data_IF_658486962105
#
_entry.id   IF_658486962105
#
_cell.length_a   1.000
_cell.length_b   1.000
_cell.length_c   1.000
_cell.angle_alpha   90.00
_cell.angle_beta   90.00
_cell.angle_gamma   90.00
#
_symmetry.space_group_name_H-M   'P 1'
#
loop_
_entity.id
_entity.type
_entity.pdbx_description
1 polymer ?
#
# COMPACT_ATOMS: atom_id res chain seq x y z
N UNK A 1 -18.05 -25.92 16.66
CA UNK A 1 -18.19 -26.35 14.93
C UNK A 1 -19.37 -25.95 14.48
N UNK A 2 -19.30 -25.12 13.30
CA UNK A 2 -20.40 -25.00 12.56
C UNK A 2 -20.13 -25.73 11.10
N UNK A 3 -21.00 -26.42 11.01
CA UNK A 3 -20.72 -27.64 9.42
C UNK A 3 -20.30 -26.79 8.71
N UNK A 4 -21.17 -25.24 8.37
CA UNK A 4 -20.98 -24.75 7.34
C UNK A 4 -19.92 -23.58 7.02
N UNK A 5 -19.15 -23.84 8.42
CA UNK A 5 -18.20 -22.68 8.61
C UNK A 5 -17.24 -22.68 7.24
N UNK A 6 -16.74 -23.76 6.69
CA UNK A 6 -15.42 -24.04 5.81
C UNK A 6 -16.29 -23.44 4.24
N UNK A 7 -17.65 -23.38 4.38
CA UNK A 7 -18.37 -22.99 2.85
C UNK A 7 -18.35 -21.39 3.00
N UNK A 8 -19.04 -21.03 4.32
CA UNK A 8 -19.25 -19.51 4.50
C UNK A 8 -17.71 -18.90 4.40
N UNK A 9 -16.70 -19.85 4.49
CA UNK A 9 -14.93 -18.85 4.75
C UNK A 9 -14.62 -18.92 3.03
N UNK A 10 -15.51 -19.62 2.01
CA UNK A 10 -15.03 -20.23 1.09
C UNK A 10 -15.43 -18.79 0.09
N UNK A 11 -17.01 -18.69 0.49
CA UNK A 11 -17.48 -17.76 -0.51
C UNK A 11 -16.99 -16.01 0.17
N UNK A 12 -16.69 -15.85 1.57
CA UNK A 12 -16.10 -14.90 1.80
C UNK A 12 -14.75 -14.65 1.30
N UNK A 13 -14.63 -14.81 0.41
CA UNK A 13 -13.11 -15.30 0.26
C UNK A 13 -12.65 -13.91 -1.00
N UNK A 14 -12.12 -12.89 -0.64
CA UNK A 14 -12.34 -11.59 -1.81
C UNK A 14 -11.70 -12.46 -3.24
N UNK A 15 -11.06 -13.04 -3.38
CA UNK A 15 -10.85 -13.89 -4.81
C UNK A 15 -11.99 -14.92 -5.17
N UNK A 16 -12.52 -15.79 -4.83
CA UNK A 16 -13.72 -16.87 -5.04
C UNK A 16 -15.02 -15.38 -5.22
N UNK A 17 -15.38 -14.39 -4.32
CA UNK A 17 -16.43 -13.13 -4.47
C UNK A 17 -16.18 -12.66 -5.60
N UNK A 18 -15.29 -12.12 -6.19
CA UNK A 18 -14.94 -11.52 -7.30
C UNK A 18 -14.75 -12.28 -8.57
N UNK A 19 -14.78 -13.54 -8.49
CA UNK A 19 -14.64 -14.10 -9.72
C UNK A 19 -16.15 -14.59 -9.96
N UNK A 20 -17.02 -15.26 -8.61
CA UNK A 20 -18.20 -15.20 -8.82
C UNK A 20 -19.30 -13.57 -9.36
N UNK A 21 -18.69 -12.77 -8.74
CA UNK A 21 -19.69 -11.37 -9.35
C UNK A 21 -19.16 -11.39 -11.13
N UNK A 22 -17.70 -11.55 -11.76
CA UNK A 22 -17.77 -11.44 -13.04
C UNK A 22 -18.55 -12.61 -13.46
N UNK A 23 -18.37 -13.32 -13.23
CA UNK A 23 -18.90 -15.14 -13.86
C UNK A 23 -20.70 -14.60 -14.12
N UNK A 24 -21.08 -14.07 -12.74
CA UNK A 24 -22.46 -13.71 -12.73
C UNK A 24 -23.00 -12.39 -13.72
N UNK A 25 -22.32 -11.61 -13.69
CA UNK A 25 -22.22 -10.41 -14.98
C UNK A 25 -22.56 -10.60 -16.51
N UNK A 26 -21.58 -11.56 -16.75
CA UNK A 26 -21.57 -12.10 -18.23
C UNK A 26 -22.73 -13.07 -18.60
N UNK A 27 -23.26 -13.79 -17.17
CA UNK A 27 -24.47 -14.43 -17.35
C UNK A 27 -25.78 -13.58 -17.14
N UNK A 28 -25.61 -12.57 -16.78
CA UNK A 28 -26.65 -11.39 -16.49
C UNK A 28 -27.26 -10.39 -17.61
N UNK A 29 -25.52 -9.94 -17.73
CA UNK A 29 -25.84 -8.98 -19.24
C UNK A 29 -25.96 -9.64 -20.11
N UNK A 30 -26.25 -11.11 -21.00
CA UNK A 30 -26.35 -11.49 -22.22
C UNK A 30 -25.56 -11.23 -23.15
N UNK A 31 -24.27 -10.42 -22.99
CA UNK A 31 -23.75 -9.85 -24.29
C UNK A 31 -22.99 -11.57 -25.23
N UNK A 32 -23.42 -10.81 -26.32
CA UNK A 32 -22.15 -12.15 -26.88
C UNK A 32 -21.03 -12.08 -26.68
N UNK A 33 -20.27 -13.84 -26.79
CA UNK A 33 -19.15 -13.96 -26.01
C UNK A 33 -17.85 -13.01 -26.36
N UNK A 34 -18.12 -12.46 -27.35
CA UNK A 34 -17.06 -11.55 -28.04
C UNK A 34 -17.15 -10.00 -27.00
N UNK A 35 -17.67 -9.98 -27.25
CA UNK A 35 -18.09 -8.21 -25.97
C UNK A 35 -17.46 -8.21 -25.32
N UNK A 36 -17.82 -9.60 -24.23
CA UNK A 36 -18.32 -10.11 -23.36
C UNK A 36 -16.14 -10.10 -23.05
N UNK A 37 -15.37 -10.55 -24.27
CA UNK A 37 -14.67 -10.90 -23.71
C UNK A 37 -13.09 -9.59 -24.04
N UNK A 38 -13.81 -8.78 -24.94
CA UNK A 38 -13.24 -7.33 -25.12
C UNK A 38 -13.44 -6.37 -23.86
N UNK A 39 -14.89 -6.67 -23.00
CA UNK A 39 -14.95 -5.80 -21.81
C UNK A 39 -14.24 -6.17 -20.88
N UNK A 40 -14.11 -7.46 -20.70
CA UNK A 40 -12.50 -8.27 -19.75
C UNK A 40 -11.13 -7.76 -20.12
N UNK A 41 -10.98 -7.60 -21.27
CA UNK A 41 -10.07 -6.74 -21.60
C UNK A 41 -9.70 -5.52 -21.60
N UNK A 42 -10.22 -4.77 -21.53
CA UNK A 42 -10.62 -3.52 -20.93
C UNK A 42 -9.99 -3.38 -19.85
N UNK A 43 -10.94 -4.22 -18.68
CA UNK A 43 -10.92 -3.86 -17.72
C UNK A 43 -9.58 -4.14 -17.37
N UNK A 44 -8.79 -5.45 -17.58
CA UNK A 44 -7.40 -5.38 -17.26
C UNK A 44 -6.17 -4.60 -18.11
N UNK A 45 -6.49 -4.10 -18.91
CA UNK A 45 -6.08 -3.10 -19.37
C UNK A 45 -5.96 -1.74 -18.79
N UNK A 46 -7.08 -1.20 -18.10
CA UNK A 46 -7.17 -0.36 -17.02
C UNK A 46 -6.76 -0.50 -15.88
N UNK A 47 -6.23 -1.61 -15.12
CA UNK A 47 -5.19 -1.99 -14.24
C UNK A 47 -4.00 -2.88 -14.35
N UNK A 48 -3.24 -2.25 -16.17
CA UNK A 48 -2.40 -3.54 -16.26
C UNK A 48 -1.19 -3.21 -15.60
N UNK A 49 -1.15 -1.35 -15.54
CA UNK A 49 -0.11 -0.57 -14.69
C UNK A 49 0.00 -0.67 -13.01
N UNK A 50 -0.94 -1.02 -12.55
CA UNK A 50 -1.09 -1.81 -11.18
C UNK A 50 -0.31 -2.75 -11.07
N UNK A 51 -1.29 -3.84 -11.41
CA UNK A 51 -0.61 -5.14 -11.51
C UNK A 51 1.08 -5.59 -11.95
N UNK A 52 1.22 -4.62 -13.14
CA UNK A 52 3.12 -4.51 -13.33
C UNK A 52 3.73 -3.87 -11.60
N UNK A 53 3.48 -2.36 -11.15
CA UNK A 53 3.75 -2.23 -10.15
C UNK A 53 3.61 -3.42 -9.09
N UNK A 54 2.85 -3.66 -8.80
CA UNK A 54 2.49 -4.68 -7.56
C UNK A 54 3.66 -5.89 -7.86
N UNK A 55 3.69 -6.33 -9.06
CA UNK A 55 4.88 -7.61 -9.33
C UNK A 55 5.99 -7.38 -9.14
N UNK A 56 6.68 -6.13 -9.65
CA UNK A 56 8.15 -5.46 -9.89
C UNK A 56 8.33 -5.53 -8.44
N UNK A 57 7.20 -5.01 -7.44
CA UNK A 57 7.72 -4.48 -6.00
C UNK A 57 7.40 -6.04 -5.10
N UNK A 58 6.99 -6.59 -5.73
CA UNK A 58 7.16 -8.73 -5.21
C UNK A 58 8.16 -8.79 -4.75
N UNK A 59 8.84 -8.99 -6.74
CA UNK A 59 9.92 -9.23 -7.14
C UNK A 59 11.11 -8.55 -5.78
N UNK A 60 11.35 -7.43 -5.77
CA UNK A 60 11.71 -6.61 -5.46
C UNK A 60 12.25 -6.31 -3.59
N UNK A 61 10.98 -6.85 -3.24
CA UNK A 61 10.69 -7.33 -1.85
C UNK A 61 10.99 -8.38 -1.42
N UNK A 62 11.27 -9.87 -2.33
CA UNK A 62 12.28 -10.89 -1.90
C UNK A 62 13.32 -11.00 -1.71
N UNK A 63 14.28 -9.94 -2.68
CA UNK A 63 15.63 -9.05 -2.93
C UNK A 63 16.24 -8.35 -1.94
N UNK A 64 15.26 -7.79 -1.35
CA UNK A 64 15.38 -6.94 0.04
C UNK A 64 15.20 -7.93 1.54
N UNK A 65 14.60 -9.16 1.48
CA UNK A 65 14.37 -10.21 2.30
C UNK A 65 15.97 -10.69 2.66
N UNK A 66 16.29 -11.31 1.08
CA UNK A 66 17.10 -12.64 0.95
C UNK A 66 18.96 -11.40 0.84
N UNK A 67 18.78 -10.24 0.67
CA UNK A 67 20.05 -9.35 0.76
C UNK A 67 20.30 -9.51 2.42
N UNK A 68 19.15 -9.67 3.11
CA UNK A 68 19.41 -8.95 4.23
C UNK A 68 19.31 -7.85 4.99
N UNK A 69 18.82 -6.98 4.21
CA UNK A 69 18.84 -5.84 4.53
C UNK A 69 17.97 -5.07 5.92
N UNK A 70 16.81 -5.94 5.86
CA UNK A 70 15.98 -6.15 6.82
C UNK A 70 16.56 -6.12 8.55
N UNK A 71 17.48 -7.37 8.14
CA UNK A 71 18.66 -7.47 9.50
C UNK A 71 19.42 -6.40 9.81
N UNK A 72 19.85 -5.84 8.86
CA UNK A 72 20.75 -4.51 9.25
C UNK A 72 20.14 -3.51 9.29
N UNK A 73 18.73 -3.02 8.95
CA UNK A 73 17.75 -2.02 9.92
C UNK A 73 17.48 -2.34 11.20
N UNK A 74 17.34 -4.09 11.73
CA UNK A 74 17.07 -4.18 13.12
C UNK A 74 18.27 -4.04 13.83
N UNK A 75 19.48 -4.19 13.16
CA UNK A 75 20.33 -4.12 14.27
C UNK A 75 21.24 -2.06 14.64
N UNK A 76 20.70 -1.97 13.45
CA UNK A 76 20.95 -0.36 13.54
C UNK A 76 19.71 -0.02 14.60
N UNK A 77 18.80 -0.06 14.47
CA UNK A 77 17.38 -0.09 15.08
C UNK A 77 17.39 -0.25 16.83
N UNK A 78 18.47 -1.61 16.74
CA UNK A 78 18.32 -2.35 18.22
C UNK A 78 18.24 -1.29 19.26
N UNK A 79 19.47 -0.47 18.79
CA UNK A 79 20.02 0.58 19.47
C UNK A 79 18.76 1.96 20.28
N UNK A 80 18.11 2.21 19.24
CA UNK A 80 17.02 2.93 19.43
C UNK A 80 15.89 2.72 19.97
N UNK A 81 15.75 3.10 20.78
CA UNK A 81 14.27 2.81 21.68
C UNK A 81 13.20 3.59 21.04
N UNK A 82 12.76 3.19 19.77
CA UNK A 82 11.83 3.51 19.07
C UNK A 82 10.68 2.41 19.19
N UNK A 83 9.72 3.06 18.97
CA UNK A 83 8.65 1.69 18.50
C UNK A 83 8.57 1.26 17.31
N UNK A 84 8.20 -0.36 17.09
CA UNK A 84 8.58 -0.63 15.81
C UNK A 84 7.92 0.27 14.64
N UNK A 85 6.47 0.26 15.09
CA UNK A 85 5.57 1.26 14.56
C UNK A 85 6.30 2.68 13.71
N UNK A 86 6.53 3.32 14.52
CA UNK A 86 7.36 4.65 14.32
C UNK A 86 8.40 4.67 13.14
N UNK A 87 9.18 3.29 13.67
CA UNK A 87 10.47 3.19 12.81
C UNK A 87 9.80 2.36 11.42
N UNK A 88 8.96 2.30 11.09
CA UNK A 88 8.43 1.36 9.73
C UNK A 88 7.70 2.70 9.00
N UNK A 89 6.88 3.66 9.94
CA UNK A 89 7.07 5.14 9.39
C UNK A 89 8.28 6.08 8.46
N UNK A 90 8.74 5.65 9.50
CA UNK A 90 10.07 6.56 8.88
C UNK A 90 10.95 6.12 8.04
N UNK A 91 10.79 4.74 7.63
CA UNK A 91 11.71 4.07 6.72
C UNK A 91 10.85 4.05 5.71
N UNK A 92 9.27 4.16 5.76
CA UNK A 92 8.71 4.19 4.32
C UNK A 92 8.22 5.50 3.99
N UNK A 93 8.27 6.50 4.69
CA UNK A 93 8.58 7.97 4.61
C UNK A 93 9.77 8.52 3.87
N UNK A 94 10.52 8.03 4.40
CA UNK A 94 12.20 7.71 3.41
C UNK A 94 12.57 7.57 2.25
N UNK A 95 11.48 6.33 1.86
CA UNK A 95 11.61 5.88 0.68
C UNK A 95 10.63 6.45 -0.15
N UNK A 96 9.63 6.76 0.52
CA UNK A 96 8.58 7.80 -0.42
C UNK A 96 9.29 9.04 -0.99
N UNK A 97 9.70 9.97 -0.04
CA UNK A 97 10.51 11.25 -0.93
C UNK A 97 11.53 10.79 -1.60
N UNK A 98 12.23 9.84 -1.79
CA UNK A 98 12.82 9.11 -2.72
C UNK A 98 12.42 8.93 -3.77
N UNK A 99 11.62 8.31 -4.12
CA UNK A 99 10.56 7.34 -4.75
C UNK A 99 10.03 7.80 -5.96
N UNK A 100 9.03 8.43 -4.88
CA UNK A 100 7.43 9.31 -5.48
C UNK A 100 6.70 8.97 -5.52
N UNK A 101 6.32 7.48 -5.68
CA UNK A 101 5.07 6.67 -5.58
C UNK A 101 4.72 6.19 -4.20
N UNK A 102 3.56 6.32 -3.55
CA UNK A 102 3.23 5.67 -2.89
C UNK A 102 3.11 4.54 -2.68
N UNK A 103 2.59 3.61 -3.43
CA UNK A 103 2.55 2.31 -3.66
C UNK A 103 3.96 1.81 -3.74
N UNK A 104 4.84 2.09 -4.99
CA UNK A 104 6.35 1.66 -4.47
C UNK A 104 7.11 1.50 -3.20
N UNK A 105 7.02 2.66 -2.31
CA UNK A 105 7.42 3.27 -0.83
C UNK A 105 6.80 2.01 0.23
N UNK A 106 5.49 1.77 -0.19
CA UNK A 106 4.36 0.40 0.64
C UNK A 106 5.16 -0.16 0.25
N UNK A 107 5.24 -1.14 -0.99
CA UNK A 107 5.70 -2.17 -1.38
C UNK A 107 6.95 -2.51 -0.71
N UNK A 108 7.98 -1.68 -1.19
CA UNK A 108 9.77 -1.45 -0.79
C UNK A 108 9.63 -2.12 0.47
N UNK A 109 8.92 -0.71 1.44
CA UNK A 109 9.16 -0.92 2.36
C UNK A 109 8.49 -1.99 3.38
N UNK A 110 7.51 -2.39 2.69
CA UNK A 110 7.43 -3.98 3.61
C UNK A 110 8.09 -5.14 3.49
N UNK A 111 9.08 -5.47 2.80
CA UNK A 111 9.96 -6.33 2.99
C UNK A 111 10.53 -5.83 3.52
N UNK A 112 11.70 -4.64 4.11
CA UNK A 112 12.38 -4.19 4.88
C UNK A 112 11.76 -4.01 6.28
N UNK A 113 10.73 -3.41 7.01
CA UNK A 113 9.89 -3.65 8.10
C UNK A 113 9.64 -5.05 8.16
N UNK A 114 9.49 -6.37 7.63
CA UNK A 114 9.04 -7.57 7.86
C UNK A 114 9.48 -7.88 9.49
N UNK A 115 10.80 -8.07 9.44
CA UNK A 115 11.51 -8.68 10.76
C UNK A 115 11.14 -7.14 12.02
N UNK A 116 10.38 -6.25 11.75
CA UNK A 116 10.55 -5.43 12.87
C UNK A 116 9.20 -5.91 13.77
N UNK A 117 7.80 -6.94 12.91
CA UNK A 117 6.29 -7.22 13.50
C UNK A 117 7.04 -7.99 14.46
N UNK A 118 8.20 -9.18 14.76
CA UNK A 118 8.91 -10.12 15.91
C UNK A 118 8.88 -9.58 17.17
N UNK A 119 9.11 -7.79 17.00
CA UNK A 119 9.71 -6.88 18.41
C UNK A 119 8.47 -6.81 19.35
N UNK A 120 7.12 -7.30 19.12
CA UNK A 120 6.20 -6.83 20.15
C UNK A 120 5.27 -6.37 19.02
N UNK A 121 5.07 -5.75 17.90
CA UNK A 121 4.27 -4.89 17.23
C UNK A 121 3.69 -5.95 16.27
N UNK A 122 1.65 -5.50 16.67
CA UNK A 122 0.71 -6.06 16.19
C UNK A 122 1.14 -5.74 14.07
N UNK A 123 0.97 -7.00 13.57
CA UNK A 123 1.12 -7.16 11.98
C UNK A 123 0.07 -5.94 11.67
N UNK A 124 -1.36 -5.82 11.86
CA UNK A 124 -2.07 -4.91 11.01
C UNK A 124 -1.77 -3.81 12.12
N UNK A 125 -1.45 -3.10 12.71
CA UNK A 125 -0.63 -2.23 13.10
C UNK A 125 0.43 -1.43 11.83
N UNK A 126 1.05 -2.77 12.25
CA UNK A 126 2.35 -2.20 10.71
C UNK A 126 2.28 -2.32 9.49
N UNK A 127 0.80 -2.64 9.09
CA UNK A 127 0.29 -2.71 7.89
C UNK A 127 -0.45 -1.25 7.70
N UNK A 128 -0.84 -0.45 8.91
CA UNK A 128 -1.24 1.24 8.72
C UNK A 128 -0.16 1.92 9.09
N UNK A 129 0.93 1.61 9.74
CA UNK A 129 1.93 2.72 10.06
C UNK A 129 2.78 2.54 8.32
N UNK A 130 2.91 1.69 7.70
CA UNK A 130 3.70 1.50 6.40
C UNK A 130 2.60 2.24 5.29
N UNK A 131 1.38 2.07 5.75
CA UNK A 131 0.43 2.75 4.70
C UNK A 131 0.16 4.39 5.12
N UNK A 132 0.82 4.72 6.03
CA UNK A 132 0.28 6.09 6.38
C UNK A 132 1.46 6.68 6.67
N UNK A 133 3.13 5.93 6.21
CA UNK A 133 4.42 6.32 6.04
C UNK A 133 4.58 6.81 4.76
N UNK A 134 3.84 6.00 3.59
CA UNK A 134 4.15 6.05 2.28
C UNK A 134 3.30 7.10 2.09
N UNK A 135 2.10 7.76 2.37
CA UNK A 135 1.86 9.79 1.69
C UNK A 135 2.82 10.52 2.30
N UNK A 136 4.22 10.51 3.27
CA UNK A 136 4.60 11.43 3.66
C UNK A 136 5.35 11.95 3.07
N UNK A 137 5.11 13.46 2.41
CA UNK A 137 5.96 14.44 2.36
C UNK A 137 5.70 14.16 0.41
N UNK A 138 5.32 13.95 -0.36
CA UNK A 138 5.08 13.85 -1.62
C UNK A 138 5.35 15.40 -2.55
N UNK A 139 6.40 15.42 -3.67
CA UNK A 139 7.03 15.84 -4.14
C UNK A 139 7.07 15.80 -5.59
N UNK A 140 8.02 16.95 -6.33
CA UNK A 140 8.33 16.95 -7.74
C UNK A 140 8.76 15.58 -8.51
N UNK A 141 9.13 14.39 -7.66
CA UNK A 141 9.07 13.36 -7.70
C UNK A 141 7.15 12.33 -7.84
N UNK A 142 6.71 12.72 -7.62
CA UNK A 142 5.45 12.08 -7.98
C UNK A 142 4.56 12.30 -8.80
N UNK A 143 4.15 11.61 -9.13
CA UNK A 143 2.92 11.92 -10.51
C UNK A 143 1.59 12.41 -10.11
N UNK A 144 1.52 12.08 -8.99
CA UNK A 144 -0.05 12.92 -7.90
C UNK A 144 0.12 14.69 -7.83
N UNK A 145 1.70 14.78 -7.40
CA UNK A 145 1.81 15.97 -7.49
C UNK A 145 1.69 16.87 -8.90
N UNK A 146 2.10 16.36 -9.70
CA UNK A 146 1.98 16.90 -10.99
C UNK A 146 0.56 17.23 -11.50
N UNK A 147 -0.15 15.68 -11.13
CA UNK A 147 -1.66 16.09 -11.66
C UNK A 147 -2.48 16.92 -11.32
N UNK A 148 -2.11 17.32 -9.82
CA UNK A 148 -2.67 17.82 -8.85
C UNK A 148 -2.56 19.61 -9.12
N UNK A 149 -1.53 19.63 -10.26
CA UNK A 149 -0.90 20.65 -10.20
C UNK A 149 -1.51 21.44 -11.56
N UNK A 150 -1.42 20.28 -12.52
CA UNK A 150 -2.30 20.72 -13.82
C UNK A 150 -3.71 21.05 -13.95
N UNK A 151 -4.39 19.79 -13.01
CA UNK A 151 -5.74 19.84 -13.09
C UNK A 151 -5.92 21.38 -12.64
N UNK A 152 -5.46 21.53 -10.90
CA UNK A 152 -6.00 23.05 -10.26
C UNK A 152 -5.17 24.50 -11.49
N UNK A 153 -4.59 24.23 -12.13
CA UNK A 153 -3.31 25.50 -12.87
C UNK A 153 -2.76 26.13 -11.70
N UNK A 154 -2.49 25.21 -11.14
CA UNK A 154 -1.26 25.87 -9.41
C UNK A 154 0.02 26.07 -10.10
N UNK A 155 0.07 27.09 -9.33
CA UNK A 155 2.37 27.54 -9.15
C UNK A 155 2.56 26.23 -8.48
N UNK A 156 3.82 26.02 -8.47
CA UNK A 156 4.72 25.07 -7.96
C UNK A 156 5.00 25.18 -6.59
N UNK A 157 4.66 26.66 -5.91
CA UNK A 157 4.47 26.96 -4.48
C UNK A 157 3.75 27.05 -4.03
N UNK A 158 2.30 26.99 -5.03
CA UNK A 158 0.91 26.39 -4.34
C UNK A 158 0.52 25.17 -3.84
N UNK A 159 1.30 24.42 -4.69
CA UNK A 159 0.73 23.01 -5.13
C UNK A 159 1.52 22.00 -4.09
N UNK A 160 3.37 22.98 -3.51
CA UNK A 160 3.58 22.57 -2.44
C UNK A 160 3.32 22.61 -0.72
N UNK A 161 2.12 23.70 -0.62
CA UNK A 161 1.57 24.21 0.14
C UNK A 161 0.05 23.90 0.90
N UNK A 162 0.17 23.04 -0.33
CA UNK A 162 -1.78 22.04 -0.14
C UNK A 162 -1.31 20.52 -0.50
N UNK A 163 -1.47 20.22 -1.49
CA UNK A 163 -0.95 19.01 -1.71
C UNK A 163 0.40 18.31 -0.85
N UNK A 164 1.51 18.61 -0.45
CA UNK A 164 2.36 18.25 0.09
C UNK A 164 1.71 17.95 1.68
N UNK A 165 1.87 19.73 2.16
CA UNK A 165 0.86 19.52 2.83
C UNK A 165 0.22 18.88 3.40
N UNK A 166 -1.03 18.83 2.78
CA UNK A 166 -2.18 18.00 2.77
C UNK A 166 -1.95 16.56 2.95
N UNK A 167 -0.87 15.81 2.01
CA UNK A 167 -0.44 14.24 2.03
C UNK A 167 0.34 14.05 3.26
N UNK A 168 1.48 15.09 4.24
CA UNK A 168 2.37 15.25 4.67
C UNK A 168 1.42 15.27 6.44
N UNK A 169 0.10 15.74 6.27
CA UNK A 169 -0.95 15.93 7.33
C UNK A 169 -1.65 14.27 7.59
N UNK A 170 -2.18 14.17 6.52
CA UNK A 170 -2.51 12.64 6.45
C UNK A 170 -1.82 11.62 6.96
N UNK A 171 -0.41 11.14 6.69
CA UNK A 171 0.13 11.08 6.84
C UNK A 171 0.64 11.28 8.35
N UNK A 172 0.90 12.24 9.49
CA UNK A 172 1.25 12.40 10.61
C UNK A 172 0.24 11.92 11.66
N UNK A 173 -1.22 12.08 11.17
CA UNK A 173 -2.53 11.72 11.84
C UNK A 173 -2.59 10.16 11.55
N UNK A 174 -2.30 9.66 10.39
CA UNK A 174 -2.64 8.75 10.31
C UNK A 174 -1.48 7.62 11.69
N UNK A 175 -0.18 7.96 10.95
CA UNK A 175 0.83 7.50 12.40
C UNK A 175 -0.12 7.58 14.09
N UNK A 176 -0.45 9.09 13.91
CA UNK A 176 -0.92 9.24 15.46
C UNK A 176 -2.14 8.50 15.88
N UNK A 177 -3.01 8.30 14.61
CA UNK A 177 -4.10 6.85 14.75
C UNK A 177 -3.67 5.83 15.58
N UNK A 178 -2.59 5.26 14.56
CA UNK A 178 -1.94 3.90 14.71
C UNK A 178 -1.36 3.71 16.09
N UNK A 179 -0.81 4.98 16.61
CA UNK A 179 -0.29 4.63 18.05
C UNK A 179 -1.04 4.72 19.14
N UNK A 180 -2.26 5.60 19.01
CA UNK A 180 -3.27 6.02 19.85
C UNK A 180 -4.34 4.03 19.52
N UNK A 181 -4.13 3.64 18.96
CA UNK A 181 -4.73 1.82 18.38
C UNK A 181 -3.75 1.33 18.95
N UNK A 182 -2.55 1.32 19.16
CA UNK A 182 -1.43 0.27 19.68
C UNK A 182 -1.77 0.33 21.53
N UNK A 183 -2.16 1.70 22.10
CA UNK A 183 -2.53 1.33 24.01
C UNK A 183 -3.70 0.43 23.86
N UNK A 184 -4.55 0.15 22.98
CA UNK A 184 -5.54 -0.35 23.27
C UNK A 184 -5.54 -2.04 23.34
N UNK A 185 -4.49 -2.51 22.35
CA UNK A 185 -4.21 -4.00 21.49
C UNK A 185 -3.09 -4.22 22.79
#
# INVERSE_FOLDING_TARGET
>A
NYPFKSFFVFLADPTVALLIAVILTIFIQKLNVVTAMESCTEGVKSIAMIILIIAAGGGFKQILIDSGVGNTVKEMTASLSLSPLLLAWLITGALRVTLGSATVAALTASGMVLPLIGIGASPELMVLSVGAGSLLFSHVNDTGFWMFKEYFGLTLKETFKTWSAMETIVSVLGLAGVLILDQFI
#
